data_IF_146114581198
#
_entry.id   IF_146114581198
#
_cell.length_a   1.000
_cell.length_b   1.000
_cell.length_c   1.000
_cell.angle_alpha   90.00
_cell.angle_beta   90.00
_cell.angle_gamma   90.00
#
_symmetry.space_group_name_H-M   'P 1'
#
loop_
_entity.id
_entity.type
_entity.pdbx_description
1 polymer ?
#
# COMPACT_ATOMS: atom_id res chain seq x y z
N UNK A 1 -7.23 21.56 -20.37
CA UNK A 1 -6.28 20.06 -19.60
C UNK A 1 -5.15 21.00 -18.62
N UNK A 2 -5.18 20.47 -17.45
CA UNK A 2 -3.67 20.99 -16.60
C UNK A 2 -2.60 19.97 -17.16
N UNK A 3 -1.65 20.62 -17.83
CA UNK A 3 -0.33 19.74 -17.35
C UNK A 3 0.18 19.66 -16.04
N UNK A 4 1.16 18.54 -15.88
CA UNK A 4 1.73 18.20 -14.72
C UNK A 4 3.11 18.90 -14.57
N UNK A 5 3.80 19.91 -14.09
CA UNK A 5 4.89 20.13 -14.08
C UNK A 5 6.32 19.11 -13.48
N UNK A 6 7.55 19.28 -13.68
CA UNK A 6 8.28 18.24 -13.08
C UNK A 6 8.12 18.44 -11.72
N UNK A 7 8.00 19.71 -10.59
CA UNK A 7 7.70 19.48 -9.34
C UNK A 7 6.53 18.64 -8.94
N UNK A 8 5.44 19.58 -9.67
CA UNK A 8 4.12 18.36 -9.60
C UNK A 8 4.18 16.62 -9.48
N UNK A 9 5.14 16.10 -10.00
CA UNK A 9 5.44 14.54 -10.73
C UNK A 9 6.29 14.32 -9.37
N UNK A 10 7.38 15.09 -8.83
CA UNK A 10 8.15 14.36 -7.96
C UNK A 10 7.98 14.74 -6.79
N UNK A 11 6.82 15.63 -6.38
CA UNK A 11 5.52 15.96 -5.03
C UNK A 11 4.78 15.03 -5.02
N UNK A 12 4.41 14.02 -6.07
CA UNK A 12 3.45 12.87 -5.49
C UNK A 12 3.39 12.36 -4.25
N UNK A 13 4.65 11.72 -3.54
CA UNK A 13 4.69 11.41 -2.45
C UNK A 13 4.78 12.27 -1.62
N UNK A 14 4.54 13.23 -1.52
CA UNK A 14 4.73 14.51 -0.51
C UNK A 14 2.80 14.31 0.27
N UNK A 15 2.10 13.37 -0.90
CA UNK A 15 0.54 13.40 -0.27
C UNK A 15 0.19 12.94 0.98
N UNK A 16 -0.61 13.47 1.98
CA UNK A 16 -0.56 13.08 2.93
C UNK A 16 -2.29 12.56 3.08
N UNK A 17 -2.96 11.46 3.82
CA UNK A 17 -4.04 11.24 4.08
C UNK A 17 -4.20 10.81 5.81
N UNK A 18 -5.23 10.86 6.15
CA UNK A 18 -5.55 10.62 7.69
C UNK A 18 -6.54 9.57 6.87
N UNK A 19 -6.03 8.38 7.95
CA UNK A 19 -6.53 7.26 8.02
C UNK A 19 -7.53 7.19 9.28
N UNK A 20 -8.46 6.35 9.77
CA UNK A 20 -8.60 5.90 11.03
C UNK A 20 -8.37 4.28 11.08
N UNK A 21 -7.99 3.91 12.46
CA UNK A 21 -7.83 2.75 12.92
C UNK A 21 -8.85 2.13 13.89
N UNK A 22 -9.75 1.65 13.47
CA UNK A 22 -10.56 1.46 14.99
C UNK A 22 -10.17 0.30 15.73
N UNK A 23 -9.18 -0.23 15.65
CA UNK A 23 -8.95 -1.33 16.50
C UNK A 23 -7.76 -0.28 17.64
N UNK A 24 -7.49 0.90 17.55
CA UNK A 24 -7.15 2.06 18.88
C UNK A 24 -7.94 3.43 18.66
N UNK A 25 -9.28 3.03 18.10
CA UNK A 25 -9.65 4.35 17.99
C UNK A 25 -8.96 5.74 18.03
N UNK A 26 -8.20 5.78 16.92
CA UNK A 26 -7.55 6.85 16.68
C UNK A 26 -6.86 6.50 15.28
N UNK A 27 -6.46 7.82 14.96
CA UNK A 27 -5.79 7.86 13.53
C UNK A 27 -4.36 7.98 13.11
N UNK A 28 -4.10 7.62 12.05
CA UNK A 28 -2.48 7.51 11.35
C UNK A 28 -2.63 8.56 10.38
N UNK A 29 -1.20 8.87 10.06
CA UNK A 29 -1.07 9.68 8.74
C UNK A 29 -0.30 8.69 7.71
N UNK A 30 -0.98 8.66 6.62
CA UNK A 30 -0.19 7.78 5.50
C UNK A 30 0.06 8.80 4.05
N UNK A 31 1.46 8.21 3.10
CA UNK A 31 1.40 8.73 2.16
C UNK A 31 1.74 7.06 1.29
N UNK A 32 1.73 7.72 0.02
CA UNK A 32 1.32 6.82 -1.50
C UNK A 32 3.19 6.16 -1.75
N UNK A 33 3.44 5.34 -1.76
CA UNK A 33 4.55 4.57 -2.03
C UNK A 33 5.72 5.09 -3.66
N UNK A 34 6.53 5.21 -3.74
CA UNK A 34 7.56 5.77 -4.94
C UNK A 34 7.33 4.18 -6.37
N UNK A 35 7.22 4.18 -7.44
CA UNK A 35 7.61 2.73 -7.96
C UNK A 35 8.66 2.80 -7.53
N UNK A 36 10.00 2.81 -7.33
CA UNK A 36 11.20 1.96 -6.35
C UNK A 36 10.79 1.44 -4.92
N UNK A 37 9.92 1.97 -4.00
CA UNK A 37 9.16 1.95 -2.76
C UNK A 37 8.85 0.09 -3.28
N UNK A 38 7.74 0.09 -4.14
CA UNK A 38 6.44 -0.66 -4.60
C UNK A 38 7.57 -1.80 -5.32
N UNK A 39 8.24 -1.41 -6.00
CA UNK A 39 9.06 -2.68 -6.42
C UNK A 39 9.71 -3.14 -5.63
N UNK A 40 10.41 -2.93 -4.36
CA UNK A 40 10.67 -3.45 -3.15
C UNK A 40 9.95 -4.38 -2.42
N UNK A 41 8.40 -3.50 -2.39
CA UNK A 41 7.08 -4.82 -1.84
C UNK A 41 6.46 -5.84 -2.50
N UNK A 42 7.08 -5.82 -3.61
CA UNK A 42 6.31 -6.69 -4.88
C UNK A 42 7.43 -7.97 -4.93
N UNK A 43 8.89 -7.46 -4.97
CA UNK A 43 10.04 -8.09 -5.09
C UNK A 43 9.61 -9.28 -3.64
N UNK A 44 9.28 -9.26 -2.22
CA UNK A 44 8.78 -9.86 -1.73
C UNK A 44 7.53 -11.18 -2.02
N UNK A 45 6.79 -10.89 -2.64
CA UNK A 45 5.65 -11.87 -3.21
C UNK A 45 6.51 -13.01 -4.13
N UNK A 46 7.16 -12.24 -4.92
CA UNK A 46 8.20 -12.86 -5.87
C UNK A 46 6.77 -13.16 -7.10
N UNK A 47 7.33 -13.98 -8.29
CA UNK A 47 6.76 -14.19 -9.26
C UNK A 47 5.08 -14.75 -8.90
N UNK A 48 4.32 -14.31 -9.36
CA UNK A 48 2.75 -14.68 -8.92
C UNK A 48 3.06 -16.09 -9.90
N UNK A 49 2.92 -16.90 -9.15
CA UNK A 49 2.61 -18.40 -10.23
C UNK A 49 1.74 -18.11 -10.96
N UNK A 50 1.45 -18.64 -12.04
CA UNK A 50 0.28 -18.69 -13.02
C UNK A 50 -0.19 -20.11 -13.20
N UNK A 51 -1.42 -20.04 -13.72
CA UNK A 51 -1.71 -21.37 -13.80
C UNK A 51 -1.70 -21.71 -15.22
N UNK A 52 -2.04 -22.96 -15.56
CA UNK A 52 -1.85 -23.22 -17.20
C UNK A 52 -2.54 -22.28 -18.24
N UNK A 53 -3.48 -21.50 -17.80
CA UNK A 53 -4.25 -20.95 -18.52
C UNK A 53 -4.07 -19.27 -18.52
N UNK A 54 -2.64 -19.34 -17.77
CA UNK A 54 -1.93 -17.75 -17.81
C UNK A 54 -2.22 -16.90 -17.16
N UNK A 55 -3.57 -17.56 -16.02
CA UNK A 55 -3.88 -16.79 -15.14
C UNK A 55 -2.98 -16.41 -13.80
N UNK A 56 -3.51 -15.67 -13.05
CA UNK A 56 -2.37 -15.73 -11.66
C UNK A 56 -3.19 -16.44 -10.42
N UNK A 57 -2.04 -17.72 -10.15
CA UNK A 57 -2.98 -18.80 -9.10
C UNK A 57 -2.64 -17.83 -7.61
N UNK A 58 -4.35 -17.33 -7.50
CA UNK A 58 -4.33 -16.95 -6.06
C UNK A 58 -4.43 -18.29 -5.15
N UNK A 59 -4.56 -19.59 -5.37
CA UNK A 59 -4.18 -20.65 -4.11
C UNK A 59 -2.40 -21.11 -4.22
N UNK A 60 -1.48 -20.35 -4.85
CA UNK A 60 -0.48 -20.58 -4.80
C UNK A 60 0.12 -19.56 -3.56
N UNK A 61 -0.67 -18.33 -3.55
CA UNK A 61 -0.11 -17.03 -2.70
C UNK A 61 0.49 -17.18 -1.59
N UNK A 62 2.45 -17.60 -1.41
CA UNK A 62 2.33 -17.87 0.35
C UNK A 62 1.64 -16.33 1.35
N UNK A 63 0.87 -17.22 2.30
CA UNK A 63 0.28 -15.72 3.11
C UNK A 63 1.49 -14.90 3.75
N UNK A 64 2.39 -15.82 4.29
CA UNK A 64 3.60 -15.19 5.13
C UNK A 64 4.56 -14.16 4.22
N UNK A 65 4.30 -14.37 2.99
CA UNK A 65 5.02 -13.01 2.11
C UNK A 65 3.96 -12.43 1.89
N UNK A 66 3.00 -12.40 1.75
CA UNK A 66 1.94 -11.66 1.53
C UNK A 66 1.92 -10.28 3.17
N UNK A 67 1.78 -11.15 4.48
CA UNK A 67 2.07 -10.59 5.62
C UNK A 67 3.05 -9.41 5.74
N UNK A 68 4.52 -10.30 5.14
CA UNK A 68 5.44 -9.11 5.21
C UNK A 68 5.82 -8.71 4.11
N UNK A 69 5.04 -8.33 2.89
CA UNK A 69 4.75 -7.34 1.81
C UNK A 69 4.10 -6.44 2.50
N UNK A 70 2.88 -6.27 3.76
CA UNK A 70 2.03 -5.55 4.12
C UNK A 70 2.70 -5.13 5.14
N UNK A 71 3.51 -5.77 6.17
CA UNK A 71 4.10 -5.05 7.43
C UNK A 71 5.20 -3.82 5.89
N UNK A 72 5.99 -4.08 5.09
CA UNK A 72 7.22 -3.04 4.93
C UNK A 72 6.04 -1.84 3.99
N UNK A 73 4.95 -2.71 3.53
CA UNK A 73 4.33 -1.56 2.76
C UNK A 73 3.56 -0.41 3.64
N UNK A 74 3.59 -0.76 4.86
CA UNK A 74 3.24 -0.29 6.00
C UNK A 74 4.07 0.79 6.48
N UNK A 75 5.51 0.28 6.65
CA UNK A 75 6.45 1.24 7.70
C UNK A 75 7.07 2.08 6.36
N UNK A 76 6.69 1.98 5.52
CA UNK A 76 7.15 2.73 4.48
C UNK A 76 6.31 3.90 4.16
N UNK A 77 4.91 3.49 3.93
CA UNK A 77 3.56 4.83 3.88
C UNK A 77 2.97 5.15 4.94
N UNK A 78 3.71 4.87 6.07
CA UNK A 78 3.32 5.57 7.45
C UNK A 78 3.96 6.55 8.05
N UNK A 79 3.51 7.74 8.02
CA UNK A 79 4.29 8.68 8.98
C UNK A 79 4.05 9.13 9.93
N UNK A 80 2.90 9.13 10.42
CA UNK A 80 2.41 9.60 11.87
C UNK A 80 1.71 8.53 12.64
N UNK A 81 1.98 8.02 13.50
CA UNK A 81 3.42 7.98 13.92
C UNK A 81 4.40 7.17 12.98
N UNK A 82 5.74 6.99 13.04
CA UNK A 82 6.67 6.56 11.87
C UNK A 82 6.95 5.66 12.98
N UNK A 83 7.06 4.52 12.14
CA UNK A 83 7.32 2.78 12.53
C UNK A 83 8.07 1.90 11.60
N UNK A 84 9.80 1.92 12.16
CA UNK A 84 10.07 0.17 11.37
C UNK A 84 9.20 -0.45 11.04
N UNK A 85 9.79 -1.73 10.34
CA UNK A 85 9.21 -3.11 9.67
C UNK A 85 9.16 -3.78 11.11
N UNK A 86 9.64 -3.92 12.10
CA UNK A 86 10.37 -4.25 13.69
C UNK A 86 8.98 -3.97 14.44
N UNK A 87 8.98 -2.63 14.73
CA UNK A 87 8.04 -1.90 15.73
C UNK A 87 6.50 -2.38 14.58
N UNK A 88 6.42 -2.33 13.62
CA UNK A 88 5.11 -2.51 12.92
C UNK A 88 4.83 -3.96 13.23
N UNK A 89 5.55 -4.88 13.15
CA UNK A 89 5.57 -6.21 13.45
C UNK A 89 4.82 -6.60 15.04
N UNK A 90 4.90 -5.66 15.92
CA UNK A 90 4.84 -5.93 17.07
C UNK A 90 3.42 -4.88 17.38
N UNK A 91 2.35 -4.20 16.27
CA UNK A 91 1.30 -3.78 16.56
C UNK A 91 -0.16 -4.85 16.46
N UNK A 92 -0.97 -4.25 17.19
CA UNK A 92 -2.47 -5.21 17.16
C UNK A 92 -2.16 -6.03 16.00
N UNK A 93 -2.85 -7.48 15.86
CA UNK A 93 -2.94 -8.46 14.99
C UNK A 93 -4.00 -7.42 13.97
N UNK A 94 -3.95 -7.80 12.90
CA UNK A 94 -4.58 -7.06 11.34
C UNK A 94 -4.68 -5.58 11.25
N UNK A 95 -3.78 -4.73 12.11
CA UNK A 95 -3.10 -3.71 11.76
C UNK A 95 -2.53 -2.96 10.81
N UNK A 96 -1.59 -3.77 11.01
CA UNK A 96 -0.55 -3.59 9.42
C UNK A 96 -1.04 -4.44 8.20
N UNK A 97 -2.38 -5.12 8.37
CA UNK A 97 -2.07 -5.61 6.77
C UNK A 97 -3.69 -4.35 6.32
N UNK A 98 -4.12 -3.68 7.53
CA UNK A 98 -5.44 -2.72 7.21
C UNK A 98 -4.68 -1.52 6.60
N UNK A 99 -3.47 -1.16 7.08
CA UNK A 99 -2.95 0.36 7.24
C UNK A 99 -2.28 -0.02 5.71
N UNK A 100 -1.53 -1.22 5.72
CA UNK A 100 -0.41 -1.33 4.63
C UNK A 100 -1.24 -1.45 3.03
N UNK A 101 -2.70 -2.37 3.49
CA UNK A 101 -3.57 -2.04 2.16
C UNK A 101 -3.91 -0.62 1.59
N UNK A 102 -4.51 0.27 2.81
CA UNK A 102 -4.33 1.70 2.57
C UNK A 102 -3.49 2.24 1.74
N UNK A 103 -2.21 1.80 2.24
CA UNK A 103 -0.89 2.63 1.69
C UNK A 103 -0.98 2.43 0.23
N UNK A 104 -1.41 1.28 -0.17
CA UNK A 104 -1.28 0.81 -1.64
C UNK A 104 -1.85 0.70 -2.39
N UNK A 105 -3.11 1.44 -1.87
CA UNK A 105 -4.62 1.94 -2.26
C UNK A 105 -4.07 3.40 -2.76
N UNK A 106 -3.93 4.22 -1.84
CA UNK A 106 -3.43 5.76 -1.90
C UNK A 106 -2.54 5.77 -3.27
N UNK A 107 -1.57 4.50 -3.02
CA UNK A 107 -0.50 4.51 -3.98
C UNK A 107 -1.06 4.24 -5.09
N UNK A 108 -2.01 3.80 -5.69
CA UNK A 108 -2.30 3.60 -6.78
C UNK A 108 -2.60 2.14 -7.48
N UNK A 109 -2.32 1.11 -6.29
CA UNK A 109 -2.23 -0.61 -6.01
C UNK A 109 -3.50 -0.62 -6.12
N UNK A 110 -4.94 -1.14 -6.60
CA UNK A 110 -6.35 -1.18 -6.68
C UNK A 110 -6.34 -2.52 -5.91
N UNK A 111 -6.38 -2.89 -4.75
CA UNK A 111 -7.74 -3.66 -4.57
C UNK A 111 -9.07 -3.73 -4.63
N UNK A 112 -9.33 -4.33 -5.92
CA UNK A 112 -10.72 -4.55 -6.72
C UNK A 112 -11.68 -3.48 -7.00
N UNK A 113 -11.27 -1.71 -6.73
CA UNK A 113 -12.52 -1.08 -7.15
C UNK A 113 -11.91 0.16 -7.80
N UNK A 114 -12.91 -0.25 -9.27
CA UNK A 114 -12.73 0.49 -9.96
C UNK A 114 -12.59 2.03 -10.38
N UNK A 115 -11.66 2.11 -11.10
CA UNK A 115 -11.44 4.18 -11.20
C UNK A 115 -12.80 5.17 -11.06
N UNK A 116 -13.62 4.90 -9.94
CA UNK A 116 -14.51 5.71 -10.04
C UNK A 116 -13.84 7.42 -10.66
N UNK A 117 -13.83 7.65 -11.45
CA UNK A 117 -13.13 9.00 -11.83
C UNK A 117 -14.73 9.99 -11.59
N UNK A 118 -13.83 10.96 -10.39
CA UNK A 118 -14.87 12.34 -10.16
C UNK A 118 -15.28 12.93 -11.08
N UNK A 119 -16.47 12.73 -11.67
CA UNK A 119 -17.50 13.36 -12.26
C UNK A 119 -17.33 14.78 -11.70
N UNK A 120 -16.33 15.77 -12.18
CA UNK A 120 -16.43 17.48 -12.24
C UNK A 120 -18.18 17.43 -12.55
N UNK A 121 -18.77 17.45 -11.97
CA UNK A 121 -19.73 19.10 -12.05
C UNK A 121 -19.46 20.23 -12.19
#
# INVERSE_FOLDING_TARGET
MKKLTKEDVLKGKEMRETVHVDAYDADVVIRPLTDGELSEVFSIIGSVPLKDDGTPDTGKVDVTKNFRALRLATSMGLVEPRLTVEEVADMKFGVPEFIGTKVLEVSGIVPGVSAKKKELK
#
